data_IF_269299839468
#
_entry.id   IF_269299839468
#
_cell.length_a   1.000
_cell.length_b   1.000
_cell.length_c   1.000
_cell.angle_alpha   90.00
_cell.angle_beta   90.00
_cell.angle_gamma   90.00
#
_symmetry.space_group_name_H-M   'P 1'
#
loop_
_entity.id
_entity.type
_entity.pdbx_description
1 polymer ?
#
# COMPACT_ATOMS: atom_id res chain seq x y z
N UNK A 1 15.82 8.89 -27.58
CA UNK A 1 14.70 8.83 -28.83
C UNK A 1 13.25 7.80 -27.51
N UNK A 2 12.03 8.73 -28.41
CA UNK A 2 11.08 7.86 -27.59
C UNK A 2 10.53 7.65 -26.43
N UNK A 3 10.44 8.64 -25.39
CA UNK A 3 9.43 8.57 -24.41
C UNK A 3 7.71 9.60 -23.92
N UNK A 4 7.70 9.74 -25.67
CA UNK A 4 6.38 10.43 -25.84
C UNK A 4 5.36 10.03 -26.65
N UNK A 5 5.23 8.59 -26.55
CA UNK A 5 3.95 8.17 -27.24
C UNK A 5 2.30 8.06 -25.96
N UNK A 6 1.22 7.68 -26.43
CA UNK A 6 0.70 7.47 -25.65
C UNK A 6 0.57 6.26 -24.73
N UNK A 7 -0.28 5.84 -23.81
CA UNK A 7 -0.33 5.50 -22.77
C UNK A 7 -0.76 3.72 -23.74
N UNK A 8 -0.17 2.49 -23.14
CA UNK A 8 -0.81 1.21 -23.58
C UNK A 8 -2.19 0.85 -23.43
N UNK A 9 -2.89 1.23 -22.59
CA UNK A 9 -4.17 1.27 -22.39
C UNK A 9 -4.94 2.77 -22.01
N UNK A 10 -6.24 2.59 -22.51
CA UNK A 10 -6.82 4.05 -21.87
C UNK A 10 -6.81 4.37 -20.28
N UNK A 11 -6.56 6.08 -20.30
CA UNK A 11 -6.07 6.49 -18.84
C UNK A 11 -7.53 6.11 -18.17
N UNK A 12 -8.86 6.17 -18.66
CA UNK A 12 -10.20 5.97 -17.76
C UNK A 12 -9.85 4.62 -17.08
N UNK A 13 -9.77 3.51 -17.61
CA UNK A 13 -9.58 2.11 -17.59
C UNK A 13 -8.19 2.13 -16.24
N UNK A 14 -7.05 2.58 -17.07
CA UNK A 14 -5.49 2.43 -15.33
C UNK A 14 -6.64 3.41 -14.26
N UNK A 15 -7.06 4.18 -14.37
CA UNK A 15 -7.83 4.86 -12.82
C UNK A 15 -8.99 4.18 -12.22
N UNK A 16 -9.72 3.34 -13.02
CA UNK A 16 -10.52 2.73 -12.29
C UNK A 16 -9.79 1.29 -11.85
N UNK A 17 -8.36 0.57 -12.62
CA UNK A 17 -7.73 0.03 -11.50
C UNK A 17 -7.22 0.57 -10.14
N UNK A 18 -6.43 1.88 -10.53
CA UNK A 18 -5.93 2.27 -9.81
C UNK A 18 -6.85 2.09 -8.40
N UNK A 19 -8.26 3.06 -8.37
CA UNK A 19 -9.37 3.18 -7.55
C UNK A 19 -9.43 2.02 -6.97
N UNK A 20 -9.83 1.19 -7.52
CA UNK A 20 -9.83 -0.62 -7.00
C UNK A 20 -8.25 -1.00 -6.24
N UNK A 21 -7.08 -0.70 -6.90
CA UNK A 21 -6.27 -0.88 -5.95
C UNK A 21 -5.96 -0.18 -4.73
N UNK A 22 -6.36 0.63 -4.62
CA UNK A 22 -6.90 1.93 -3.67
C UNK A 22 -7.29 1.02 -2.66
N UNK A 23 -8.73 0.89 -3.10
CA UNK A 23 -9.88 0.17 -2.21
C UNK A 23 -9.23 -1.42 -1.76
N UNK A 24 -8.40 -1.74 -2.70
CA UNK A 24 -7.98 -2.91 -1.60
C UNK A 24 -7.10 -2.82 -0.76
N UNK A 25 -6.44 -2.24 -0.54
CA UNK A 25 -5.57 -1.35 0.29
C UNK A 25 -5.97 -0.76 1.92
N UNK A 26 -7.29 -0.73 1.46
CA UNK A 26 -8.26 -0.21 2.28
C UNK A 26 -9.60 -0.79 3.07
N UNK A 27 -10.03 -1.82 2.35
CA UNK A 27 -11.04 -2.42 2.94
C UNK A 27 -10.57 -3.91 2.90
N UNK A 28 -9.54 -4.20 2.75
CA UNK A 28 -8.83 -6.07 2.42
C UNK A 28 -8.00 -6.17 3.69
N UNK A 29 -7.50 -5.24 4.60
CA UNK A 29 -6.80 -5.27 5.42
C UNK A 29 -7.57 -5.49 6.93
N UNK A 30 -7.47 -6.19 7.37
CA UNK A 30 -7.53 -6.16 9.12
C UNK A 30 -7.11 -5.52 9.65
N UNK A 31 -7.31 -4.41 10.25
CA UNK A 31 -6.41 -3.25 10.65
C UNK A 31 -6.37 -3.37 12.31
N UNK A 32 -7.52 -4.22 12.94
CA UNK A 32 -7.88 -4.26 14.23
C UNK A 32 -6.24 -5.21 14.64
N UNK A 33 -6.48 -6.56 13.59
CA UNK A 33 -5.06 -7.29 13.81
C UNK A 33 -3.95 -6.67 13.99
N UNK A 34 -3.62 -5.80 12.97
CA UNK A 34 -2.74 -4.93 13.18
C UNK A 34 -2.44 -3.91 14.31
N UNK A 35 -3.52 -2.68 14.51
CA UNK A 35 -3.41 -2.21 15.95
C UNK A 35 -3.64 -3.13 17.27
N UNK A 36 -3.88 -4.58 17.58
CA UNK A 36 -3.17 -5.16 18.22
C UNK A 36 -2.10 -5.65 18.44
N UNK A 37 -1.80 -5.98 17.17
CA UNK A 37 -0.34 -6.96 17.31
C UNK A 37 0.75 -5.98 17.61
N UNK A 38 0.56 -4.94 16.55
CA UNK A 38 1.85 -3.43 16.49
C UNK A 38 1.62 -2.76 17.57
N UNK A 39 0.43 -2.55 19.03
CA UNK A 39 0.04 -1.32 19.95
C UNK A 39 -0.06 -0.24 19.24
N UNK A 40 -1.04 -0.19 18.48
CA UNK A 40 -1.01 0.98 17.55
C UNK A 40 -2.14 1.08 18.07
N UNK A 41 -2.59 2.95 18.77
CA UNK A 41 -4.01 3.23 19.00
C UNK A 41 -4.99 3.26 17.72
N UNK A 42 -6.14 2.77 18.52
CA UNK A 42 -7.20 2.95 17.20
C UNK A 42 -7.66 5.03 16.85
N UNK A 43 -6.77 5.39 15.41
CA UNK A 43 -6.54 6.85 15.51
C UNK A 43 -6.36 6.59 13.70
N UNK A 44 -7.22 8.06 13.59
CA UNK A 44 -6.97 8.06 12.01
C UNK A 44 -5.96 7.98 11.34
N UNK A 45 -4.57 8.61 12.45
CA UNK A 45 -2.87 8.03 11.93
C UNK A 45 -2.74 6.99 11.89
N UNK A 46 -2.87 6.34 13.01
CA UNK A 46 -2.48 4.20 12.64
C UNK A 46 -3.04 4.19 11.75
N UNK A 47 -4.39 4.09 11.35
CA UNK A 47 -5.08 3.69 10.38
C UNK A 47 -3.93 4.27 8.73
N UNK A 48 -3.82 5.63 8.75
CA UNK A 48 -3.10 6.03 7.78
C UNK A 48 -1.86 5.39 7.61
N UNK A 49 -0.77 4.96 9.11
CA UNK A 49 0.05 4.26 8.80
C UNK A 49 0.15 2.91 8.26
N UNK A 50 -0.66 2.23 8.56
CA UNK A 50 -1.13 0.42 8.15
C UNK A 50 -1.63 1.01 6.19
N UNK A 51 -2.52 1.80 6.24
CA UNK A 51 -2.78 1.96 4.60
C UNK A 51 -1.64 2.13 3.79
N UNK A 52 -0.45 3.37 4.02
CA UNK A 52 0.88 3.48 2.99
C UNK A 52 1.48 2.80 3.20
N UNK A 53 1.59 1.92 4.42
CA UNK A 53 2.66 0.25 3.87
C UNK A 53 2.18 -0.30 2.68
N UNK A 54 0.38 -0.58 2.86
CA UNK A 54 0.32 -1.25 1.67
C UNK A 54 -0.11 -0.56 0.79
N UNK A 55 -0.54 0.81 0.16
CA UNK A 55 -0.06 1.67 -0.55
C UNK A 55 1.44 1.64 -1.49
N UNK A 56 2.43 1.62 -0.19
CA UNK A 56 3.82 1.77 -0.99
C UNK A 56 4.32 0.30 -1.40
N UNK A 57 3.39 -0.40 -0.96
CA UNK A 57 3.46 -2.00 -1.66
C UNK A 57 3.36 -2.13 -2.90
N UNK A 58 2.26 -1.71 -3.41
CA UNK A 58 1.48 -1.29 -4.63
C UNK A 58 1.99 -0.72 -5.21
N UNK A 59 3.03 0.75 -5.01
CA UNK A 59 3.88 1.49 -5.52
C UNK A 59 5.03 0.72 -6.77
N UNK A 60 5.60 0.11 -5.39
CA UNK A 60 6.95 -0.72 -5.59
C UNK A 60 6.32 -1.55 -7.03
N UNK A 61 5.11 -2.26 -6.79
CA UNK A 61 4.61 -3.50 -7.90
C UNK A 61 4.65 -2.86 -9.21
N UNK A 62 3.94 -1.50 -9.20
CA UNK A 62 3.07 -0.76 -10.31
C UNK A 62 4.36 0.26 -10.75
N UNK A 63 5.43 0.46 -10.02
CA UNK A 63 6.39 1.08 -11.13
C UNK A 63 7.18 0.54 -12.15
N UNK A 64 6.96 -0.58 -11.96
CA UNK A 64 7.83 -1.55 -12.82
C UNK A 64 6.95 -1.57 -14.09
N UNK A 65 5.66 -1.08 -13.69
CA UNK A 65 5.19 -1.37 -15.48
C UNK A 65 5.27 -0.14 -16.36
N UNK A 66 6.53 0.43 -16.37
CA UNK A 66 6.64 1.75 -17.21
C UNK A 66 5.57 2.89 -16.77
N UNK A 67 5.33 3.15 -18.10
CA UNK A 67 4.56 4.67 -17.91
C UNK A 67 2.71 4.17 -17.79
N UNK A 68 2.27 3.51 -18.10
CA UNK A 68 0.95 2.84 -17.44
C UNK A 68 1.14 2.93 -15.76
N UNK A 69 1.97 1.95 -15.67
CA UNK A 69 2.39 2.04 -13.87
C UNK A 69 1.94 3.24 -13.20
N UNK A 70 3.63 4.22 -13.64
CA UNK A 70 3.43 4.97 -13.30
C UNK A 70 2.73 6.22 -13.13
N UNK A 71 1.47 6.00 -14.47
CA UNK A 71 0.47 6.79 -14.25
C UNK A 71 -0.76 6.00 -13.31
N UNK A 72 -0.78 4.94 -12.77
CA UNK A 72 -1.81 4.28 -12.24
C UNK A 72 -1.21 4.49 -10.88
N UNK A 73 0.23 4.82 -10.45
CA UNK A 73 0.60 4.95 -8.97
C UNK A 73 0.56 6.73 -8.89
N UNK A 74 0.77 7.40 -9.65
CA UNK A 74 0.16 8.40 -9.44
C UNK A 74 -1.80 9.10 -9.08
N UNK A 75 -2.39 7.74 -9.50
CA UNK A 75 -3.77 7.91 -9.17
C UNK A 75 -4.43 7.33 -7.95
N UNK A 76 -3.55 6.08 -7.64
CA UNK A 76 -3.15 5.25 -6.26
C UNK A 76 -3.41 6.43 -5.02
N UNK A 77 -2.40 7.25 -5.16
CA UNK A 77 -1.91 8.21 -4.12
C UNK A 77 -3.17 9.33 -4.21
N UNK A 78 -3.38 9.75 -5.58
CA UNK A 78 -4.54 10.84 -5.29
C UNK A 78 -5.50 10.35 -4.71
N UNK A 79 -6.40 9.29 -4.48
CA UNK A 79 -7.08 8.46 -4.36
C UNK A 79 -6.93 8.68 -2.38
N UNK A 80 -5.55 7.93 -2.27
CA UNK A 80 -5.09 7.87 -0.99
C UNK A 80 -5.48 9.37 -0.46
N UNK A 81 -4.93 10.34 -0.62
CA UNK A 81 -5.55 11.95 -0.27
C UNK A 81 -6.52 12.25 -0.22
N UNK A 82 -7.46 11.91 -1.62
CA UNK A 82 -9.19 11.85 -1.06
C UNK A 82 -9.96 11.60 0.01
N UNK A 83 -9.23 10.01 0.33
CA UNK A 83 -9.77 9.43 1.73
C UNK A 83 -9.49 9.71 2.88
N UNK A 84 -8.50 10.42 3.14
CA UNK A 84 -7.45 10.64 4.04
C UNK A 84 -8.46 12.04 4.39
N UNK A 85 -8.74 13.18 3.41
CA UNK A 85 -9.58 14.07 3.35
C UNK A 85 -10.79 13.99 3.76
N UNK A 86 -11.68 12.68 3.01
CA UNK A 86 -13.08 12.79 3.36
C UNK A 86 -13.39 12.21 4.60
N UNK A 87 -12.56 11.18 5.50
CA UNK A 87 -12.43 10.54 6.72
C UNK A 87 -11.98 11.40 7.89
N UNK A 88 -11.14 12.52 7.63
CA UNK A 88 -11.03 13.74 8.55
C UNK A 88 -12.21 14.14 8.54
N UNK A 89 -13.01 14.76 7.27
CA UNK A 89 -14.18 15.32 7.41
C UNK A 89 -15.56 14.65 8.32
N UNK A 90 -15.07 13.54 7.75
CA UNK A 90 -16.14 12.28 8.68
C UNK A 90 -16.04 12.58 9.72
N UNK A 91 -15.16 12.57 10.72
CA UNK A 91 -14.72 12.73 11.88
C UNK A 91 -14.81 14.00 12.79
N UNK A 92 -14.97 15.09 11.85
CA UNK A 92 -15.31 16.36 12.39
C UNK A 92 -14.14 16.90 12.61
N UNK A 93 -13.10 16.81 11.73
CA UNK A 93 -12.19 17.85 12.14
C UNK A 93 -12.24 18.98 11.45
N UNK A 94 -11.87 19.92 11.90
CA UNK A 94 -12.16 21.71 11.38
C UNK A 94 -10.63 21.84 10.07
N UNK A 95 -11.27 21.97 9.28
CA UNK A 95 -11.08 22.48 7.96
C UNK A 95 -9.46 22.84 8.05
N UNK A 96 -9.30 23.92 9.14
CA UNK A 96 -7.74 24.26 8.91
C UNK A 96 -7.19 23.24 9.58
N UNK A 97 -7.11 23.00 11.01
CA UNK A 97 -6.41 21.62 11.55
C UNK A 97 -6.71 20.21 10.65
N UNK A 98 -7.53 20.01 9.80
CA UNK A 98 -7.35 18.60 8.65
C UNK A 98 -6.32 18.78 8.07
N UNK A 99 -6.51 20.22 7.00
CA UNK A 99 -5.58 20.72 6.02
C UNK A 99 -3.58 21.15 6.75
N UNK A 100 -3.56 21.33 7.89
CA UNK A 100 -2.29 21.03 8.66
C UNK A 100 -1.60 20.05 8.86
N UNK A 101 -2.35 18.52 9.32
CA UNK A 101 -2.39 17.42 9.60
C UNK A 101 -2.05 16.74 8.03
N UNK A 102 -2.87 17.07 7.03
CA UNK A 102 -2.60 16.64 6.09
C UNK A 102 -1.04 16.75 5.40
N UNK A 103 -0.74 17.88 5.48
CA UNK A 103 1.12 18.31 5.51
C UNK A 103 1.60 17.99 6.23
N UNK A 104 1.24 17.65 7.39
CA UNK A 104 2.64 16.68 7.79
C UNK A 104 2.75 15.62 7.94
N UNK A 105 1.27 14.42 7.56
CA UNK A 105 1.17 13.44 6.81
C UNK A 105 1.85 13.39 5.31
N UNK A 106 1.56 13.88 4.47
CA UNK A 106 2.59 13.95 2.97
C UNK A 106 3.81 13.93 3.40
N UNK A 107 4.77 14.78 4.48
CA UNK A 107 5.81 14.55 4.71
C UNK A 107 6.20 13.61 5.26
N UNK A 108 5.20 12.75 6.37
CA UNK A 108 5.49 11.42 6.90
C UNK A 108 5.36 10.01 5.85
N UNK A 109 4.81 10.34 4.86
CA UNK A 109 4.65 9.64 3.50
C UNK A 109 5.51 9.27 2.73
N UNK A 110 5.85 10.54 2.28
CA UNK A 110 7.70 10.59 1.24
C UNK A 110 8.92 10.11 2.24
N UNK A 111 8.80 10.50 3.69
CA UNK A 111 9.64 9.86 4.79
C UNK A 111 9.59 8.36 4.42
N UNK A 112 8.58 7.49 4.61
CA UNK A 112 8.53 6.72 4.60
C UNK A 112 8.40 5.48 3.54
N UNK A 113 8.05 6.28 2.31
CA UNK A 113 8.59 5.75 1.05
C UNK A 113 10.08 5.34 0.97
N UNK A 114 10.72 6.45 0.96
CA UNK A 114 12.19 6.24 1.55
C UNK A 114 13.02 5.46 2.17
N UNK A 115 12.58 5.31 3.40
CA UNK A 115 12.87 4.38 4.34
C UNK A 115 12.16 2.85 4.12
N UNK A 116 11.19 2.71 3.65
CA UNK A 116 10.94 1.24 2.86
C UNK A 116 11.68 1.02 1.52
N UNK A 117 11.97 1.88 1.04
CA UNK A 117 12.22 1.47 -0.64
C UNK A 117 14.14 1.00 0.30
N UNK A 118 14.63 1.77 0.76
CA UNK A 118 16.32 1.25 1.23
C UNK A 118 15.81 0.16 1.98
N UNK A 119 15.08 -0.35 3.13
CA UNK A 119 14.56 -1.17 3.75
C UNK A 119 14.76 -2.95 2.92
N UNK A 120 13.58 -2.45 1.59
CA UNK A 120 13.47 -3.50 0.83
C UNK A 120 14.92 -4.24 -0.03
N UNK A 121 15.38 -3.32 -0.37
CA UNK A 121 16.28 -3.92 -1.46
C UNK A 121 17.37 -4.58 -0.38
N UNK A 122 17.62 -4.03 0.64
CA UNK A 122 18.80 -3.95 2.09
C UNK A 122 18.45 -5.30 3.11
N UNK A 123 19.08 -5.13 3.72
CA UNK A 123 19.07 -6.72 4.53
C UNK A 123 17.40 -6.28 6.02
N UNK A 124 17.36 -7.51 6.68
CA UNK A 124 16.14 -7.19 7.35
C UNK A 124 16.24 -5.75 8.61
N UNK A 125 17.50 -5.63 8.72
CA UNK A 125 17.41 -5.08 9.89
C UNK A 125 17.36 -3.22 9.64
N UNK A 126 17.45 -3.13 8.50
CA UNK A 126 17.80 -1.71 7.19
C UNK A 126 16.17 -1.97 7.66
N UNK A 127 15.23 -3.01 7.20
CA UNK A 127 13.87 -3.13 6.75
C UNK A 127 12.98 -2.92 8.00
N UNK A 128 13.66 -3.77 9.25
CA UNK A 128 13.00 -3.20 10.77
C UNK A 128 13.46 -1.82 11.20
N UNK A 129 14.57 -1.23 11.36
CA UNK A 129 14.89 0.36 11.27
C UNK A 129 13.87 1.27 10.81
N UNK A 130 13.20 0.72 9.27
CA UNK A 130 12.56 1.54 8.77
C UNK A 130 10.82 1.62 8.94
N UNK A 131 10.45 0.34 9.31
CA UNK A 131 8.95 -0.17 10.00
C UNK A 131 8.96 0.53 11.52
N UNK A 132 9.88 0.67 12.17
CA UNK A 132 9.90 0.87 13.47
C UNK A 132 10.08 2.78 13.65
N UNK A 133 10.93 3.24 12.62
CA UNK A 133 10.54 4.50 12.59
C UNK A 133 9.32 5.59 11.76
N UNK A 134 8.79 4.67 11.00
CA UNK A 134 7.44 5.33 10.06
C UNK A 134 6.24 4.56 10.55
N UNK A 135 6.28 2.76 10.53
CA UNK A 135 4.49 2.36 11.00
C UNK A 135 4.92 2.65 12.66
N UNK A 136 5.32 2.07 13.18
CA UNK A 136 5.55 2.44 15.06
C UNK A 136 5.97 3.68 15.59
N UNK A 137 6.56 4.96 14.93
CA UNK A 137 6.57 6.29 15.33
C UNK A 137 7.86 6.07 16.02
N UNK A 138 9.03 4.94 15.93
CA UNK A 138 10.32 5.26 16.67
C UNK A 138 9.39 4.57 19.05
N UNK A 139 8.51 3.77 18.64
CA UNK A 139 7.89 3.27 20.10
C UNK A 139 7.79 1.66 19.47
N UNK A 140 8.69 1.25 20.16
CA UNK A 140 8.54 -0.88 20.31
C UNK A 140 9.60 -1.19 21.35
N UNK A 141 9.50 -1.96 22.26
CA UNK A 141 10.42 -2.24 22.73
C UNK A 141 10.92 -3.68 22.38
N UNK A 142 9.64 -4.22 21.81
CA UNK A 142 9.84 -5.73 21.82
C UNK A 142 9.90 -6.18 20.09
N UNK A 143 11.31 -6.83 20.12
CA UNK A 143 11.86 -7.12 18.33
C UNK A 143 11.36 -7.86 17.63
N UNK A 144 10.17 -8.70 19.01
CA UNK A 144 9.00 -9.58 17.70
C UNK A 144 8.16 -9.14 16.93
N UNK A 145 7.94 -7.89 17.55
CA UNK A 145 6.81 -7.05 17.02
C UNK A 145 7.55 -6.53 15.34
N UNK A 146 8.62 -6.43 15.10
CA UNK A 146 9.71 -5.76 14.02
C UNK A 146 9.55 -7.20 13.47
N UNK A 147 9.89 -8.18 13.79
CA UNK A 147 10.02 -9.11 13.29
C UNK A 147 8.81 -9.62 12.38
N UNK A 148 7.67 -9.81 13.25
CA UNK A 148 6.51 -10.00 12.40
C UNK A 148 6.20 -9.03 11.46
N UNK A 149 6.48 -7.61 11.19
CA UNK A 149 6.16 -6.91 10.01
C UNK A 149 7.05 -6.69 9.40
N UNK A 150 8.48 -6.92 9.59
CA UNK A 150 9.56 -7.48 8.72
C UNK A 150 9.05 -8.65 7.69
N UNK A 151 8.94 -10.25 8.60
CA UNK A 151 8.06 -11.07 7.59
C UNK A 151 7.04 -10.60 6.59
N UNK A 152 5.62 -9.94 7.17
CA UNK A 152 4.97 -9.67 6.34
C UNK A 152 5.19 -8.40 5.21
N UNK A 153 6.14 -7.48 5.25
CA UNK A 153 6.20 -6.82 4.28
C UNK A 153 7.03 -7.65 3.18
N UNK A 154 8.22 -8.65 3.41
CA UNK A 154 9.06 -9.57 2.32
C UNK A 154 7.49 -10.41 1.77
N UNK A 155 6.70 -11.17 2.40
CA UNK A 155 5.80 -11.90 2.12
C UNK A 155 5.06 -11.50 1.71
N UNK A 156 4.43 -10.30 1.56
CA UNK A 156 3.65 -9.28 0.70
C UNK A 156 4.12 -8.71 -0.16
N UNK A 157 5.64 -8.29 -0.96
CA UNK A 157 6.31 -7.93 -1.91
C UNK A 157 6.48 -9.26 -2.77
N UNK A 158 6.78 -10.37 -1.88
CA UNK A 158 7.56 -11.13 -2.78
C UNK A 158 6.03 -12.12 -3.40
N UNK A 159 4.95 -12.17 -2.63
CA UNK A 159 3.52 -12.48 -3.73
C UNK A 159 2.95 -11.25 -4.79
N UNK A 160 3.53 -9.91 -4.57
CA UNK A 160 2.82 -9.11 -5.59
C UNK A 160 3.27 -9.15 -6.95
N UNK A 161 4.65 -9.36 -6.34
CA UNK A 161 5.92 -9.82 -7.87
C UNK A 161 5.69 -10.95 -8.40
N UNK A 162 4.66 -11.85 -7.84
CA UNK A 162 4.16 -13.07 -8.78
C UNK A 162 3.06 -12.79 -9.60
N UNK A 163 2.47 -11.61 -9.25
CA UNK A 163 1.21 -11.05 -10.02
C UNK A 163 1.30 -10.83 -11.59
N UNK A 164 0.62 -10.92 -12.40
CA UNK A 164 0.89 -10.30 -13.63
C UNK A 164 0.86 -9.11 -14.13
N UNK A 165 1.38 -7.76 -14.68
CA UNK A 165 1.34 -6.31 -14.58
C UNK A 165 0.36 -5.81 -15.44
N UNK A 166 0.47 -6.64 -16.49
CA UNK A 166 -0.94 -6.55 -17.10
C UNK A 166 -2.03 -6.50 -16.87
N UNK A 167 -2.50 -7.57 -16.12
CA UNK A 167 -3.59 -7.99 -15.36
C UNK A 167 -4.06 -6.89 -14.12
N UNK A 168 -3.17 -6.85 -13.56
CA UNK A 168 -2.89 -5.44 -12.41
C UNK A 168 -3.30 -4.23 -12.78
N UNK A 169 -2.63 -3.62 -13.99
CA UNK A 169 -3.20 -2.49 -14.98
C UNK A 169 -4.54 -2.39 -15.55
N UNK A 170 -5.13 -3.46 -15.53
CA UNK A 170 -6.24 -3.93 -15.90
C UNK A 170 -7.61 -4.11 -14.64
N UNK A 171 -7.28 -4.50 -14.16
CA UNK A 171 -8.37 -4.94 -12.94
C UNK A 171 -7.89 -3.90 -11.15
N UNK A 172 -6.76 -3.95 -11.15
CA UNK A 172 -6.66 -3.14 -10.33
C UNK A 172 -6.47 -4.11 -8.61
N UNK A 173 -6.54 -5.57 -9.18
CA UNK A 173 -7.24 -6.46 -7.76
C UNK A 173 -5.88 -7.10 -7.08
N UNK A 174 -5.98 -6.73 -6.06
CA UNK A 174 -4.80 -7.25 -4.94
C UNK A 174 -5.34 -7.80 -3.93
N UNK A 175 -4.91 -8.88 -3.69
CA UNK A 175 -5.03 -9.90 -2.24
C UNK A 175 -3.91 -10.04 -1.29
N UNK A 176 -4.35 -9.81 0.15
CA UNK A 176 -3.24 -9.53 1.34
C UNK A 176 -3.12 -10.90 1.73
N UNK A 177 -2.26 -11.26 2.18
CA UNK A 177 -1.68 -12.18 2.74
C UNK A 177 -1.99 -11.71 4.33
N UNK A 178 -2.28 -13.05 5.46
CA UNK A 178 -2.64 -12.58 6.57
C UNK A 178 -1.35 -11.93 7.26
N UNK A 179 -1.60 -11.24 8.25
CA UNK A 179 -0.87 -10.83 9.14
C UNK A 179 0.30 -11.91 9.91
N UNK A 180 -0.53 -12.65 10.56
CA UNK A 180 -0.23 -13.83 11.17
C UNK A 180 -0.68 -15.20 10.42
N UNK A 181 0.67 -15.77 9.79
CA UNK A 181 0.28 -17.27 8.78
C UNK A 181 0.58 -18.40 10.16
N UNK A 182 -0.62 -19.35 9.77
CA UNK A 182 -0.30 -19.96 10.83
C UNK A 182 0.79 -21.47 9.80
N UNK A 183 0.44 -21.37 8.44
CA UNK A 183 0.85 -21.96 7.30
C UNK A 183 1.37 -21.11 5.89
N UNK A 184 2.40 -21.37 6.54
CA UNK A 184 3.07 -20.27 5.58
C UNK A 184 3.23 -20.95 4.10
N UNK A 185 3.10 -22.50 3.77
CA UNK A 185 3.39 -22.70 2.38
C UNK A 185 1.71 -23.11 2.00
N UNK A 186 0.95 -22.00 2.52
CA UNK A 186 -0.63 -22.38 1.38
C UNK A 186 -1.06 -21.79 0.24
N UNK A 187 -0.34 -20.54 0.30
CA UNK A 187 -0.86 -19.48 -0.94
C UNK A 187 -0.34 -19.34 -2.05
N UNK A 188 0.90 -20.47 -3.00
CA UNK A 188 2.22 -20.56 -3.95
C UNK A 188 1.08 -20.42 -4.98
N UNK A 189 -0.12 -20.21 -5.26
CA UNK A 189 -0.67 -20.39 -6.38
C UNK A 189 -1.79 -18.97 -6.43
N UNK A 190 -1.61 -17.94 -7.15
CA UNK A 190 -2.27 -17.06 -7.42
C UNK A 190 -3.46 -17.65 -8.38
N UNK A 191 -4.83 -17.36 -8.09
CA UNK A 191 -6.12 -17.96 -8.67
C UNK A 191 -6.08 -16.64 -9.82
N UNK A 192 -6.50 -17.42 -11.22
CA UNK A 192 -6.49 -17.08 -12.49
C UNK A 192 -7.52 -16.40 -12.73
N UNK A 193 -7.31 -15.22 -12.79
CA UNK A 193 -8.71 -14.27 -13.04
C UNK A 193 -9.72 -14.54 -13.95
N UNK A 194 -10.79 -15.08 -13.93
CA UNK A 194 -11.95 -15.51 -14.55
C UNK A 194 -12.58 -14.14 -15.54
N UNK A 195 -11.89 -13.68 -17.03
CA UNK A 195 -12.05 -12.59 -17.85
C UNK A 195 -13.25 -12.85 -18.09
N UNK A 196 -14.68 -11.97 -17.75
CA UNK A 196 -15.83 -11.90 -18.45
C UNK A 196 -15.70 -10.72 -19.45
N UNK A 197 -15.33 -11.29 -20.66
CA UNK A 197 -15.04 -10.36 -22.09
C UNK A 197 -16.27 -9.92 -22.33
N UNK A 198 -17.17 -9.61 -21.32
CA UNK A 198 -18.79 -9.36 -22.01
C UNK A 198 -19.04 -8.23 -20.92
N UNK A 199 -18.39 -6.86 -21.64
CA UNK A 199 -18.79 -6.00 -20.86
C UNK A 199 -18.39 -4.79 -21.45
N UNK A 200 -18.37 -4.76 -23.16
CA UNK A 200 -18.54 -3.36 -23.54
C UNK A 200 -19.91 -2.67 -23.30
#
# INVERSE_FOLDING_TARGET
MGFTGPLKYNKWKIKIAALRMYTCCVERIDYDEFFEKCSLPDTLNSWFLVTQLHVWMCLVRMKQEGRAGKYMCRYIVHSMWEDVEQRGKVMGIDSVTLKNSMRSMTEIFYAAIFGYDEGIISDDRILAAALWRNLLNKQCDDPRKLELLVEYVRKQVQFLDTLDGEDLLLTGEVVWRPLVEKDAQSILKPSTPTYNDEGL
#
